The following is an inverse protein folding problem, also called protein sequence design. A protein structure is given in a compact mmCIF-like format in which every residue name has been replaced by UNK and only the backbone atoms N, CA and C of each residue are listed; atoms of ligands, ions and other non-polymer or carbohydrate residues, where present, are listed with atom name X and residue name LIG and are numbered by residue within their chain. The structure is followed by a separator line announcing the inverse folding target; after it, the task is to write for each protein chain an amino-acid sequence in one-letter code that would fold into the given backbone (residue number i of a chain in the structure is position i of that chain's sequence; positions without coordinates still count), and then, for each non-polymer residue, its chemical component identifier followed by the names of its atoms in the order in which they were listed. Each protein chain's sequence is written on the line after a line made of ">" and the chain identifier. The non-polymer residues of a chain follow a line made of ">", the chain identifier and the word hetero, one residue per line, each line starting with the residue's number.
data_IF_718933064007
#
_entry.id   IF_718933064007
#
_cell.length_a   1.000
_cell.length_b   1.000
_cell.length_c   1.000
_cell.angle_alpha   90.00
_cell.angle_beta   90.00
_cell.angle_gamma   90.00
#
_symmetry.space_group_name_H-M   'P 1'
#
loop_
_entity.id
_entity.type
_entity.pdbx_description
1 polymer ?
#
# COMPACT_ATOMS: atom_id res chain seq x y z
N UNK A 1 3.91 17.48 12.45
CA UNK A 1 2.75 17.18 11.84
C UNK A 1 2.51 15.89 12.75
N UNK A 2 1.63 15.81 14.13
CA UNK A 2 1.03 14.28 14.58
C UNK A 2 0.36 12.81 13.74
N UNK A 3 1.07 12.11 13.85
CA UNK A 3 0.60 10.56 12.76
C UNK A 3 -1.15 10.66 12.84
N UNK A 4 -1.41 10.95 14.43
CA UNK A 4 -2.71 10.87 14.91
C UNK A 4 -3.80 11.72 14.19
N UNK A 5 -3.20 12.75 13.55
CA UNK A 5 -3.90 13.95 13.01
C UNK A 5 -4.63 12.72 11.53
N UNK A 6 -3.56 11.95 10.66
CA UNK A 6 -4.10 11.27 9.67
C UNK A 6 -4.84 10.30 9.74
N UNK A 7 -5.15 9.72 11.31
CA UNK A 7 -5.67 9.08 11.82
C UNK A 7 -7.13 9.42 11.96
N UNK A 8 -7.33 10.34 12.43
CA UNK A 8 -8.47 11.39 13.41
C UNK A 8 -9.17 11.05 11.78
N UNK A 9 -8.62 11.88 10.67
CA UNK A 9 -9.03 12.39 9.33
C UNK A 9 -9.90 11.18 8.73
N UNK A 10 -8.98 10.11 8.61
CA UNK A 10 -9.17 8.46 8.09
C UNK A 10 -10.88 7.89 8.86
N UNK A 11 -10.67 8.46 10.28
CA UNK A 11 -12.08 7.89 11.02
C UNK A 11 -12.91 8.51 10.94
N UNK A 12 -13.26 9.94 10.73
CA UNK A 12 -14.11 11.08 9.87
C UNK A 12 -14.65 10.49 8.80
N UNK A 13 -13.57 10.46 7.77
CA UNK A 13 -14.26 9.76 6.39
C UNK A 13 -14.63 8.54 6.67
N UNK A 14 -14.42 7.62 7.37
CA UNK A 14 -15.30 6.64 7.95
C UNK A 14 -16.47 6.30 8.27
N UNK A 15 -16.75 7.61 9.31
CA UNK A 15 -17.95 7.53 9.84
C UNK A 15 -18.52 8.46 8.72
N UNK A 16 -18.85 9.17 7.62
CA UNK A 16 -19.45 10.22 6.88
C UNK A 16 -19.84 8.73 5.81
N UNK A 17 -18.81 7.90 5.59
CA UNK A 17 -19.48 7.16 4.90
C UNK A 17 -20.29 5.80 4.94
N UNK A 18 -21.03 5.98 6.55
CA UNK A 18 -22.12 4.89 6.61
C UNK A 18 -23.50 5.53 6.58
N UNK A 19 -23.59 6.72 5.92
CA UNK A 19 -25.01 7.57 5.99
C UNK A 19 -25.41 7.28 4.00
N UNK A 20 -24.27 6.82 3.51
CA UNK A 20 -25.08 6.52 1.99
C UNK A 20 -25.75 5.32 1.39
N UNK A 21 -27.14 5.45 1.19
CA UNK A 21 -28.36 4.53 0.75
C UNK A 21 -27.76 4.85 -0.90
N UNK A 22 -28.35 3.47 -0.72
CA UNK A 22 -28.13 2.67 -1.95
C UNK A 22 -29.58 3.19 -3.17
N UNK A 23 -28.91 4.03 -4.03
CA UNK A 23 -30.29 3.69 -4.96
C UNK A 23 -30.11 2.80 -6.03
N UNK A 24 -30.84 2.06 -6.43
CA UNK A 24 -30.28 0.37 -6.78
C UNK A 24 -30.84 1.16 -8.62
N UNK A 25 -29.56 0.89 -9.16
CA UNK A 25 -29.48 1.61 -10.47
C UNK A 25 -29.63 0.54 -11.54
N UNK A 26 -30.66 0.64 -12.13
CA UNK A 26 -30.62 -0.63 -13.87
C UNK A 26 -29.53 -0.86 -14.23
N UNK A 27 -29.39 -1.50 -14.53
CA UNK A 27 -28.14 -2.14 -15.78
C UNK A 27 -28.54 -1.84 -16.74
N UNK A 28 -28.11 -1.34 -17.84
CA UNK A 28 -28.40 -1.65 -19.47
C UNK A 28 -27.54 -1.92 -19.58
N UNK A 29 -27.80 -3.12 -20.30
CA UNK A 29 -27.61 -4.20 -21.51
C UNK A 29 -27.52 -3.42 -22.95
N UNK A 30 -26.32 -2.74 -22.90
CA UNK A 30 -25.83 -2.52 -24.31
C UNK A 30 -24.53 -1.22 -24.48
N UNK A 31 -23.61 -1.67 -24.72
CA UNK A 31 -22.28 -0.67 -24.62
C UNK A 31 -21.23 -0.92 -25.80
N UNK A 32 -20.81 -0.82 -26.80
CA UNK A 32 -19.89 -0.55 -27.65
C UNK A 32 -18.41 -1.09 -26.50
N UNK A 33 -18.01 -2.02 -26.99
CA UNK A 33 -16.16 -2.69 -26.36
C UNK A 33 -15.21 -1.57 -26.65
N UNK A 34 -15.02 -0.86 -27.67
CA UNK A 34 -13.81 0.24 -27.57
C UNK A 34 -13.58 0.69 -26.71
N UNK A 35 -14.72 1.48 -26.56
CA UNK A 35 -14.44 2.86 -25.20
C UNK A 35 -14.41 2.31 -23.82
N UNK A 36 -15.19 1.01 -23.78
CA UNK A 36 -14.57 0.67 -22.35
C UNK A 36 -13.55 -0.01 -22.21
N UNK A 37 -12.89 -0.69 -23.07
CA UNK A 37 -11.51 -1.31 -22.93
C UNK A 37 -10.61 -0.15 -22.60
N UNK A 38 -10.14 1.03 -23.17
CA UNK A 38 -9.25 2.60 -23.15
C UNK A 38 -9.54 2.72 -21.97
N UNK A 39 -10.75 2.43 -21.07
CA UNK A 39 -10.65 3.07 -19.78
C UNK A 39 -9.52 2.01 -18.73
N UNK A 40 -10.06 1.06 -19.35
CA UNK A 40 -9.98 -0.16 -18.14
C UNK A 40 -8.06 -0.35 -18.02
N UNK A 41 -8.01 -0.44 -19.18
CA UNK A 41 -6.15 -0.17 -19.80
C UNK A 41 -5.68 0.53 -18.70
N UNK A 42 -6.45 2.10 -18.87
CA UNK A 42 -5.80 3.10 -18.04
C UNK A 42 -5.27 2.91 -16.90
N UNK A 43 -6.60 2.48 -16.47
CA UNK A 43 -6.95 2.20 -15.02
C UNK A 43 -5.32 1.41 -14.72
N UNK A 44 -5.56 0.04 -15.13
CA UNK A 44 -4.40 -1.01 -14.37
C UNK A 44 -3.04 -0.43 -14.75
N UNK A 45 -2.51 0.12 -16.14
CA UNK A 45 -1.42 0.65 -16.24
C UNK A 45 -1.12 1.73 -15.21
N UNK A 46 -1.93 2.81 -14.84
CA UNK A 46 -1.70 3.99 -13.89
C UNK A 46 -1.42 3.34 -12.74
N UNK A 47 -2.47 2.30 -12.33
CA UNK A 47 -2.01 1.61 -10.91
C UNK A 47 -0.64 0.55 -10.60
N UNK A 48 -0.59 -0.21 -11.88
CA UNK A 48 1.05 -0.37 -11.93
C UNK A 48 2.53 0.14 -11.56
N UNK A 49 1.96 1.52 -12.84
CA UNK A 49 3.18 2.35 -12.93
C UNK A 49 3.16 3.43 -11.15
N UNK A 50 1.93 3.87 -11.17
CA UNK A 50 2.09 4.59 -9.56
C UNK A 50 2.45 3.81 -8.76
N UNK A 51 1.86 2.01 -8.65
CA UNK A 51 2.65 1.21 -7.54
C UNK A 51 3.89 0.96 -7.66
N UNK A 52 4.62 1.25 -8.64
CA UNK A 52 6.11 0.85 -8.86
C UNK A 52 6.95 1.94 -8.70
N UNK A 53 6.34 3.26 -8.22
CA UNK A 53 6.92 4.43 -7.65
C UNK A 53 7.70 4.25 -6.28
N UNK A 54 7.34 3.52 -5.75
CA UNK A 54 8.32 3.00 -4.67
C UNK A 54 10.07 2.05 -4.94
N UNK A 55 9.70 1.47 -5.79
CA UNK A 55 10.52 0.62 -5.85
C UNK A 55 12.44 0.94 -5.94
N UNK A 56 12.63 1.96 -6.51
CA UNK A 56 14.02 2.44 -6.40
C UNK A 56 14.32 2.47 -4.82
N UNK A 57 13.57 3.13 -3.80
CA UNK A 57 13.92 3.25 -2.69
C UNK A 57 13.70 1.74 -2.09
N UNK A 58 13.11 0.57 -2.31
CA UNK A 58 13.04 -0.52 -1.53
C UNK A 58 14.31 -1.25 -2.20
N UNK A 59 14.61 -1.33 -3.31
CA UNK A 59 16.17 -1.58 -3.68
C UNK A 59 17.59 -1.13 -3.36
N UNK A 60 17.17 -0.23 -3.03
CA UNK A 60 18.56 0.83 -2.81
C UNK A 60 18.32 0.53 -0.65
N UNK A 61 17.20 0.25 -0.19
CA UNK A 61 17.72 -0.11 1.49
C UNK A 61 17.39 -1.89 1.39
N UNK A 62 17.21 -2.49 0.57
CA UNK A 62 17.41 -4.09 0.04
C UNK A 62 19.28 -4.43 0.52
N UNK A 63 19.71 -3.54 -0.47
CA UNK A 63 20.93 -3.78 -0.50
C UNK A 63 21.76 -3.01 0.49
N UNK A 64 21.37 -2.32 1.25
CA UNK A 64 22.14 -1.36 2.12
C UNK A 64 21.73 -1.93 3.50
N UNK A 65 20.57 -1.48 3.81
CA UNK A 65 20.29 -1.88 5.54
C UNK A 65 19.34 -2.89 6.01
N UNK A 66 18.44 -3.83 5.23
CA UNK A 66 17.10 -4.03 4.98
C UNK A 66 17.86 -5.35 5.38
N UNK A 67 18.64 -6.22 4.52
CA UNK A 67 19.41 -7.19 5.15
C UNK A 67 20.27 -7.66 5.90
N UNK A 68 20.45 -6.81 6.76
CA UNK A 68 21.45 -6.55 8.13
C UNK A 68 20.47 -6.43 9.22
N UNK A 69 19.19 -6.15 9.10
CA UNK A 69 18.34 -6.73 10.19
C UNK A 69 17.99 -8.08 11.13
N UNK A 70 17.06 -8.18 12.10
CA UNK A 70 16.63 -9.27 12.35
C UNK A 70 15.78 -9.14 11.79
N UNK A 71 15.40 -10.36 10.99
CA UNK A 71 14.18 -10.59 10.02
C UNK A 71 13.63 -12.00 10.21
N UNK A 72 12.03 -11.89 10.11
CA UNK A 72 11.29 -13.63 10.52
C UNK A 72 11.85 -14.65 9.79
N UNK A 73 11.92 -15.63 9.76
CA UNK A 73 11.78 -17.07 9.31
C UNK A 73 10.95 -16.91 7.87
N UNK A 74 9.73 -16.35 8.13
CA UNK A 74 8.74 -16.73 6.97
C UNK A 74 8.87 -15.68 6.60
N UNK A 75 9.80 -14.83 6.10
CA UNK A 75 10.17 -13.66 5.45
C UNK A 75 9.87 -13.75 4.03
N UNK A 76 9.64 -13.99 3.27
CA UNK A 76 9.71 -14.16 1.41
C UNK A 76 10.91 -13.45 0.92
N UNK A 77 11.75 -14.74 0.14
CA UNK A 77 12.73 -13.99 -0.70
C UNK A 77 12.47 -12.66 -1.55
N UNK A 78 13.48 -11.64 -1.62
CA UNK A 78 12.96 -10.21 -2.15
C UNK A 78 12.54 -10.69 -3.89
N UNK A 79 12.50 -11.34 -4.22
CA UNK A 79 12.28 -11.95 -6.08
C UNK A 79 10.75 -11.73 -5.79
N UNK A 80 10.04 -12.19 -4.77
CA UNK A 80 8.66 -12.51 -4.62
C UNK A 80 7.87 -11.13 -4.52
N UNK A 81 8.55 -10.57 -3.66
CA UNK A 81 7.57 -8.99 -3.66
C UNK A 81 7.29 -8.08 -4.75
N UNK A 82 8.30 -7.98 -5.83
CA UNK A 82 7.68 -7.43 -6.75
C UNK A 82 6.55 -8.01 -7.63
N UNK A 83 6.77 -9.48 -8.26
CA UNK A 83 5.88 -10.17 -8.93
C UNK A 83 3.87 -9.90 -7.96
N UNK A 84 4.51 -9.80 -6.55
CA UNK A 84 3.53 -10.24 -6.19
C UNK A 84 1.98 -8.49 -6.00
N UNK A 85 3.37 -7.32 -5.87
CA UNK A 85 2.99 -6.36 -6.12
C UNK A 85 2.47 -6.01 -6.88
N UNK A 86 2.77 -5.89 -8.64
CA UNK A 86 2.68 -5.96 -10.17
C UNK A 86 1.45 -6.79 -9.97
N UNK A 87 1.42 -7.91 -9.46
CA UNK A 87 -0.03 -8.74 -9.34
C UNK A 87 -1.42 -8.11 -8.87
N UNK A 88 -0.95 -7.43 -7.15
CA UNK A 88 -1.86 -6.76 -6.93
C UNK A 88 -2.00 -5.54 -7.25
N UNK A 89 -1.17 -4.34 -8.21
CA UNK A 89 -2.15 -3.52 -8.66
C UNK A 89 -2.34 -3.23 -9.92
N UNK A 90 -2.05 -4.26 -10.29
CA UNK A 90 -3.17 -4.74 -11.84
C UNK A 90 -4.57 -4.96 -11.39
N UNK A 91 -4.94 -6.14 -10.26
CA UNK A 91 -6.18 -6.13 -9.69
C UNK A 91 -6.68 -4.72 -9.29
N UNK A 92 -5.77 -3.95 -8.59
CA UNK A 92 -6.66 -2.44 -7.92
C UNK A 92 -7.29 -1.93 -9.12
N UNK A 93 -6.32 -1.87 -10.09
CA UNK A 93 -6.68 -1.07 -11.47
C UNK A 93 -7.83 -1.56 -11.92
N UNK A 94 -8.29 -3.06 -12.09
CA UNK A 94 -9.27 -3.75 -12.66
C UNK A 94 -10.34 -3.52 -12.01
N UNK A 95 -10.13 -3.51 -10.35
CA UNK A 95 -10.78 -3.02 -9.83
C UNK A 95 -11.87 -1.92 -9.73
N UNK A 96 -10.86 -0.79 -9.47
CA UNK A 96 -11.10 0.39 -9.82
C UNK A 96 -12.14 0.44 -11.01
N UNK A 97 -11.25 0.58 -12.25
CA UNK A 97 -12.03 0.26 -13.64
C UNK A 97 -13.77 -0.04 -13.49
N UNK A 98 -13.99 -1.24 -12.65
CA UNK A 98 -15.38 -1.56 -12.72
C UNK A 98 -15.83 -0.45 -12.38
N UNK A 99 -15.74 -0.15 -10.88
CA UNK A 99 -16.45 1.04 -9.92
C UNK A 99 -16.59 2.03 -10.93
N UNK A 100 -15.53 2.82 -11.56
CA UNK A 100 -15.58 3.78 -12.35
C UNK A 100 -16.39 3.76 -14.05
N UNK A 101 -16.65 2.63 -14.37
CA UNK A 101 -17.86 2.32 -15.26
C UNK A 101 -18.83 2.35 -14.45
N UNK A 102 -19.66 1.92 -13.25
CA UNK A 102 -20.48 1.86 -12.96
C UNK A 102 -21.64 3.13 -11.95
N UNK A 103 -20.09 4.24 -11.81
CA UNK A 103 -20.81 5.44 -11.02
C UNK A 103 -19.97 6.50 -11.35
N UNK A 104 -19.07 6.36 -12.27
CA UNK A 104 -17.77 7.45 -12.30
C UNK A 104 -17.26 7.37 -11.21
N UNK A 105 -16.72 8.80 -11.00
CA UNK A 105 -15.14 9.37 -10.13
C UNK A 105 -16.45 9.82 -9.15
N UNK A 106 -16.95 9.59 -8.08
CA UNK A 106 -18.13 9.13 -6.94
C UNK A 106 -17.37 8.65 -5.79
N UNK A 107 -17.88 9.13 -5.02
CA UNK A 107 -17.05 8.63 -3.53
C UNK A 107 -16.58 7.25 -3.42
N UNK A 108 -16.79 6.12 -3.59
CA UNK A 108 -16.42 5.29 -3.26
C UNK A 108 -14.69 5.25 -4.48
N UNK A 109 -14.81 5.75 -4.89
CA UNK A 109 -13.17 5.84 -6.30
C UNK A 109 -12.71 6.29 -4.92
N UNK A 110 -12.95 7.97 -5.04
CA UNK A 110 -12.26 9.10 -3.73
C UNK A 110 -11.37 8.06 -2.64
N UNK A 111 -12.77 7.47 -2.38
CA UNK A 111 -11.94 6.49 -0.45
C UNK A 111 -11.19 5.96 -1.07
N UNK A 112 -11.10 4.81 -2.11
CA UNK A 112 -10.48 4.04 -2.61
C UNK A 112 -9.02 4.69 -3.22
N UNK A 113 -9.06 5.61 -4.09
CA UNK A 113 -8.18 6.72 -4.16
C UNK A 113 -6.88 7.34 -3.08
N UNK A 114 -7.54 7.36 -1.87
CA UNK A 114 -6.76 7.93 -0.85
C UNK A 114 -6.34 7.07 -0.20
N UNK A 115 -6.55 5.59 -0.04
CA UNK A 115 -6.35 4.14 0.31
C UNK A 115 -5.12 3.93 -0.26
N UNK A 116 -5.04 4.30 -1.60
CA UNK A 116 -4.03 3.77 -3.04
C UNK A 116 -2.80 4.84 -2.21
N UNK A 117 -2.92 6.40 -2.38
CA UNK A 117 -2.26 6.82 -1.65
C UNK A 117 -1.35 6.55 -0.46
N UNK A 118 -2.18 6.20 0.47
CA UNK A 118 -1.30 5.69 2.07
C UNK A 118 -0.54 4.15 1.77
N UNK A 119 -1.35 3.33 0.42
CA UNK A 119 -0.06 2.34 0.19
C UNK A 119 1.30 3.11 -0.25
N UNK A 120 1.19 3.79 -1.43
CA UNK A 120 2.30 4.01 -1.87
C UNK A 120 3.32 5.09 -0.59
N UNK A 121 2.58 5.41 0.63
CA UNK A 121 3.28 5.95 1.56
C UNK A 121 4.21 5.11 2.51
N UNK A 122 3.35 4.01 2.58
CA UNK A 122 4.01 2.48 3.24
C UNK A 122 5.08 2.60 2.76
N UNK A 123 6.51 2.38 1.50
CA UNK A 123 7.33 2.20 0.99
C UNK A 123 8.44 3.41 1.50
N UNK A 124 8.11 4.36 1.33
CA UNK A 124 9.05 5.96 2.21
C UNK A 124 8.92 5.51 3.34
N UNK A 125 7.89 5.20 3.68
CA UNK A 125 7.91 5.39 5.79
C UNK A 125 8.84 4.36 6.17
N UNK A 126 8.79 3.24 5.52
CA UNK A 126 9.54 2.17 5.75
C UNK A 126 10.62 1.78 5.56
N UNK A 127 11.27 2.21 3.97
CA UNK A 127 12.24 1.90 3.65
C UNK A 127 13.33 2.90 3.68
N UNK A 128 12.51 4.43 3.34
CA UNK A 128 13.71 5.48 3.28
C UNK A 128 13.78 6.00 4.55
N UNK A 129 12.63 6.24 5.46
CA UNK A 129 12.54 6.69 7.07
C UNK A 129 13.40 5.97 7.71
N UNK A 130 12.96 4.80 7.87
CA UNK A 130 13.16 3.49 8.22
C UNK A 130 12.61 3.53 9.77
N UNK A 131 11.37 4.35 9.58
CA UNK A 131 10.35 4.58 10.95
C UNK A 131 9.56 3.26 10.75
N UNK A 132 10.06 2.09 11.37
CA UNK A 132 9.54 0.36 11.20
C UNK A 132 8.31 0.54 11.92
N UNK A 133 8.20 1.14 13.23
CA UNK A 133 6.84 1.14 13.84
C UNK A 133 5.81 2.07 13.20
N UNK A 134 6.13 3.07 12.29
CA UNK A 134 5.15 4.12 12.08
C UNK A 134 4.72 3.78 10.90
N UNK A 135 5.37 2.82 9.92
CA UNK A 135 4.65 2.26 9.04
C UNK A 135 3.99 0.98 9.50
N UNK A 136 4.31 0.05 10.80
CA UNK A 136 3.50 -0.98 10.92
C UNK A 136 2.06 -0.24 11.39
N UNK A 137 1.86 1.02 12.21
CA UNK A 137 1.15 1.32 12.42
C UNK A 137 -0.07 1.81 11.09
N UNK A 138 0.49 2.04 10.22
CA UNK A 138 -0.07 2.49 8.90
C UNK A 138 -0.70 1.09 8.41
N UNK A 139 0.47 -0.02 8.39
CA UNK A 139 -0.74 -1.31 7.59
C UNK A 139 -2.17 -1.04 8.50
N UNK A 140 -2.64 -0.83 10.06
CA UNK A 140 -3.70 -0.87 10.22
C UNK A 140 -4.54 0.14 9.67
N UNK A 141 -3.99 1.15 9.99
CA UNK A 141 -4.93 2.51 8.70
C UNK A 141 -5.13 1.98 7.45
N UNK A 142 -4.03 1.32 6.64
CA UNK A 142 -4.24 0.39 5.22
C UNK A 142 -5.42 -0.66 5.71
N UNK A 143 -5.51 -1.50 6.17
CA UNK A 143 -6.48 -2.43 6.56
C UNK A 143 -7.80 -1.73 7.30
N UNK A 144 -7.97 -0.98 7.40
CA UNK A 144 -8.94 -0.26 7.92
C UNK A 144 -9.76 0.30 6.75
N UNK A 145 -8.87 0.82 6.13
CA UNK A 145 -9.23 2.20 4.28
C UNK A 145 -9.94 1.12 3.49
N UNK A 146 -9.08 0.11 3.11
CA UNK A 146 -9.45 -1.24 2.27
C UNK A 146 -11.03 -1.78 2.39
N UNK A 147 -10.90 -2.25 4.09
CA UNK A 147 -12.00 -2.31 4.06
C UNK A 147 -13.51 -1.89 3.77
N UNK A 148 -13.24 -0.17 3.82
CA UNK A 148 -14.26 0.53 3.74
C UNK A 148 -14.66 0.61 2.21
N UNK A 149 -12.80 0.70 1.55
CA UNK A 149 -13.45 0.52 -0.18
C UNK A 149 -14.16 -0.26 -0.66
N UNK A 150 -13.88 -1.76 0.12
CA UNK A 150 -14.18 -3.09 -0.62
C UNK A 150 -15.62 -3.00 0.22
N UNK A 151 -16.54 -2.45 1.06
CA UNK A 151 -17.61 -2.03 0.99
C UNK A 151 -18.56 -1.18 0.57
N UNK A 152 -17.87 -0.04 0.11
CA UNK A 152 -18.56 0.65 -0.66
C UNK A 152 -18.51 0.03 -2.33
N UNK A 153 -17.36 -0.98 -2.77
CA UNK A 153 -17.31 -1.60 -3.99
C UNK A 153 -18.46 -2.40 -4.16
N UNK A 154 -18.65 -3.30 -2.86
CA UNK A 154 -19.48 -4.27 -2.91
C UNK A 154 -20.96 -4.16 -2.95
N UNK A 155 -21.75 -2.76 -2.29
CA UNK A 155 -22.91 -2.20 -2.81
C UNK A 155 -22.98 -1.95 -4.34
N UNK A 156 -21.61 -1.56 -4.84
CA UNK A 156 -22.04 -0.84 -6.48
C UNK A 156 -21.83 -2.18 -7.70
N UNK A 157 -20.77 -3.16 -6.82
CA UNK A 157 -20.26 -4.43 -7.79
C UNK A 157 -19.20 -5.19 -6.96
N UNK A 158 -20.25 -6.21 -6.87
CA UNK A 158 -19.75 -7.50 -6.04
C UNK A 158 -18.07 -7.91 -6.68
N UNK A 159 -18.26 -8.04 -7.73
CA UNK A 159 -17.08 -8.62 -8.24
C UNK A 159 -15.90 -7.48 -8.27
N UNK A 160 -16.19 -6.45 -8.72
CA UNK A 160 -14.65 -5.49 -8.10
C UNK A 160 -14.20 -5.38 -6.69
N UNK A 161 -15.57 -6.03 -5.53
CA UNK A 161 -15.07 -5.78 -4.48
C UNK A 161 -13.74 -7.28 -3.95
N UNK A 162 -14.50 -8.08 -4.30
CA UNK A 162 -14.12 -9.71 -4.35
C UNK A 162 -12.24 -9.40 -5.34
N UNK A 163 -12.45 -9.21 -6.24
CA UNK A 163 -10.65 -9.04 -6.56
C UNK A 163 -9.58 -8.23 -5.96
N UNK A 164 -10.20 -7.52 -4.75
CA UNK A 164 -9.57 -6.93 -4.01
C UNK A 164 -9.25 -7.75 -2.69
N UNK A 165 -9.86 -9.14 -2.53
CA UNK A 165 -9.81 -10.08 -1.37
C UNK A 165 -8.27 -10.60 -2.01
N UNK A 166 -7.15 -10.99 -2.68
CA UNK A 166 -6.00 -11.00 -2.24
C UNK A 166 -5.21 -10.20 -2.35
N UNK A 167 -5.25 -8.87 -2.66
CA UNK A 167 -4.91 -7.54 -1.79
C UNK A 167 -4.73 -7.73 -0.21
N UNK A 168 -5.89 -7.96 0.05
CA UNK A 168 -6.64 -7.60 1.66
C UNK A 168 -5.73 -8.89 2.36
N UNK A 169 -5.72 -9.77 1.69
CA UNK A 169 -4.80 -11.45 2.33
C UNK A 169 -3.54 -10.83 2.17
N UNK A 170 -2.72 -10.49 1.35
CA UNK A 170 -1.45 -9.69 1.08
C UNK A 170 -1.34 -8.82 2.27
N UNK A 171 -2.15 -7.56 2.77
CA UNK A 171 -1.93 -6.94 3.49
C UNK A 171 -2.43 -7.39 5.05
N UNK A 172 -2.94 -8.46 5.39
CA UNK A 172 -2.94 -8.95 6.39
C UNK A 172 -1.53 -9.73 6.79
N UNK A 173 -1.07 -10.20 5.76
CA UNK A 173 0.29 -10.93 5.59
C UNK A 173 1.13 -9.87 6.02
N UNK A 174 1.55 -8.76 5.03
CA UNK A 174 2.35 -7.90 5.78
C UNK A 174 2.37 -7.12 6.64
N UNK A 175 1.29 -6.90 7.67
CA UNK A 175 1.15 -6.58 8.74
C UNK A 175 1.59 -7.45 9.45
N UNK A 176 1.45 -8.62 9.76
CA UNK A 176 1.57 -9.75 10.47
C UNK A 176 3.89 -9.87 10.10
N UNK A 177 3.83 -9.82 8.62
CA UNK A 177 5.26 -9.50 8.45
C UNK A 177 5.73 -8.04 10.01
N UNK A 178 5.27 -7.14 9.31
CA UNK A 178 6.58 -5.95 10.04
C UNK A 178 6.12 -6.03 11.48
N UNK A 179 5.04 -6.68 11.86
CA UNK A 179 4.58 -6.53 13.72
C UNK A 179 6.37 -7.57 13.99
N UNK A 180 6.29 -8.87 13.53
CA UNK A 180 7.41 -9.58 14.19
C UNK A 180 9.14 -8.66 13.98
N UNK A 181 9.26 -7.97 12.33
CA UNK A 181 9.49 -6.76 12.29
C UNK A 181 10.21 -6.29 13.28
N UNK A 182 8.97 -5.57 14.05
CA UNK A 182 8.91 -4.47 15.71
C UNK A 182 9.37 -5.07 16.58
N UNK A 183 8.92 -6.38 16.38
CA UNK A 183 9.94 -7.33 17.80
C UNK A 183 11.07 -7.51 17.67
N UNK A 184 11.58 -7.53 16.60
CA UNK A 184 12.89 -8.10 16.28
C UNK A 184 13.68 -7.21 16.66
N UNK A 185 13.66 -5.90 15.93
CA UNK A 185 14.42 -4.79 16.23
C UNK A 185 13.68 -3.84 16.51
N UNK A 186 13.15 -3.80 18.28
CA UNK A 186 12.97 -2.65 19.19
C UNK A 186 13.34 -1.43 18.89
N UNK A 187 12.42 -0.07 19.09
CA UNK A 187 12.34 0.83 19.20
C UNK A 187 13.10 1.63 20.43
N UNK A 188 13.56 2.37 20.63
CA UNK A 188 14.36 2.74 22.26
C UNK A 188 14.84 4.53 21.80
N UNK A 189 13.90 5.20 22.45
CA UNK A 189 14.08 6.33 21.72
C UNK A 189 13.77 7.37 20.51
N UNK A 190 12.94 6.43 20.14
CA UNK A 190 12.57 6.57 17.97
C UNK A 190 13.78 6.13 17.23
N UNK A 191 14.62 5.34 17.93
CA UNK A 191 15.99 5.01 17.22
C UNK A 191 16.11 3.04 17.13
N UNK A 192 16.41 2.50 15.93
CA UNK A 192 16.16 0.86 15.82
C UNK A 192 17.36 0.66 15.20
N UNK A 193 17.34 -0.46 15.03
CA UNK A 193 18.26 -1.32 14.39
C UNK A 193 18.56 -0.90 12.79
N UNK A 194 17.60 -1.10 12.20
CA UNK A 194 17.54 -0.38 10.94
C UNK A 194 18.06 1.06 10.78
N UNK A 195 18.22 2.07 11.57
CA UNK A 195 18.39 3.24 11.51
C UNK A 195 20.17 2.95 11.81
N UNK A 196 20.54 2.17 12.98
CA UNK A 196 21.69 1.98 13.37
C UNK A 196 22.43 1.23 12.30
N UNK A 197 22.11 -0.06 11.50
CA UNK A 197 22.70 -0.11 10.04
C UNK A 197 22.85 0.73 9.40
N UNK A 198 21.98 1.09 8.80
CA UNK A 198 22.18 2.59 8.22
C UNK A 198 23.34 3.39 8.16
N UNK A 199 23.53 3.73 9.68
CA UNK A 199 24.36 4.66 10.22
C UNK A 199 25.63 4.01 10.01
N UNK A 200 25.59 2.75 10.26
CA UNK A 200 27.18 2.08 10.48
C UNK A 200 27.92 2.16 9.04
N UNK A 201 27.12 1.88 7.87
CA UNK A 201 27.40 1.61 6.96
C UNK A 201 27.70 3.01 6.28
N UNK A 202 27.33 4.61 6.49
CA UNK A 202 27.61 4.91 6.30
C UNK A 202 28.97 5.95 7.02
N UNK A 203 29.09 5.38 7.82
CA UNK A 203 30.36 5.41 8.64
C UNK A 203 31.47 4.15 8.30
N UNK A 204 31.28 3.73 7.36
CA UNK A 204 32.30 2.56 6.85
C UNK A 204 32.53 2.97 5.76
N UNK A 205 31.74 3.63 4.74
CA UNK A 205 32.07 4.19 3.43
C UNK A 205 33.04 5.28 3.73
N UNK A 206 32.00 6.51 4.48
CA UNK A 206 33.41 7.60 4.85
C UNK A 206 35.04 7.27 5.43
N UNK A 207 35.28 6.34 6.42
CA UNK A 207 36.29 5.68 6.56
C UNK A 207 37.04 5.36 5.63
N UNK A 208 36.18 4.62 4.45
CA UNK A 208 36.93 3.50 3.55
C UNK A 208 37.87 4.97 2.32
N UNK A 209 36.75 5.88 2.44
CA UNK A 209 37.04 7.21 1.49
C UNK A 209 38.19 7.68 1.75
N UNK A 210 38.13 7.44 3.35
CA UNK A 210 39.15 8.47 3.91
C UNK A 210 40.70 7.94 3.89
N UNK A 211 40.66 6.59 3.67
CA UNK A 211 41.88 5.10 3.62
C UNK A 211 42.05 4.98 2.22
N UNK A 212 41.76 5.70 1.00
CA UNK A 212 41.50 5.69 -0.34
C UNK A 212 41.86 3.95 -0.85
N UNK A 213 40.70 3.42 0.07
CA UNK A 213 39.80 2.38 0.02
C UNK A 213 38.64 1.67 -0.99
#
# INVERSE_FOLDING_TARGET
>A
MRLTCIVSIIFAMALNATSFSPKVLTIPTSCSSTKLQMNTAGFVVGSIVGGCTGTPLVIKATKSWYNNINLPAFTPPDSIFAPVWTSLYAMMGLSASKIYQSVGFALPLKVFAAHYVLNLLWAPLFFGLKRIRAAHCLNYGLLLTLSVSMKLFYSINKCASLLLLPYFAWLLFATRLNSKICEMNPTKNGYNNAMLEADLIKLQDAARKRVNL
#
